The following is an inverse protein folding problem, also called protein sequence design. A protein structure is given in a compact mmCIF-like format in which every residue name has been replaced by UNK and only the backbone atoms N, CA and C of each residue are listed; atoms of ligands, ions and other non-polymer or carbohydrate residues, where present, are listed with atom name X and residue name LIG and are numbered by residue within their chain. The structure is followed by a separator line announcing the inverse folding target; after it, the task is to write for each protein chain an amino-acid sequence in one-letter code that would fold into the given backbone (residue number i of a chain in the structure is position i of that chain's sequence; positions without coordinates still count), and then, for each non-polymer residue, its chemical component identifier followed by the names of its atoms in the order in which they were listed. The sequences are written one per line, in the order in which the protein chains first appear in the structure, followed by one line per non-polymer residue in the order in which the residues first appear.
data_IF_279044882110
#
_entry.id   IF_279044882110
#
_cell.length_a   1.000
_cell.length_b   1.000
_cell.length_c   1.000
_cell.angle_alpha   90.00
_cell.angle_beta   90.00
_cell.angle_gamma   90.00
#
_symmetry.space_group_name_H-M   'P 1'
#
loop_
_entity.id
_entity.type
_entity.pdbx_description
1 polymer ?
#
# COMPACT_ATOMS: atom_id res chain seq x y z
N UNK A 1 7.95 -0.47 -1.60
CA UNK A 1 6.38 -0.87 -2.05
C UNK A 1 5.94 -1.08 -3.40
N UNK A 2 5.31 -2.19 -3.74
CA UNK A 2 4.89 -1.92 -5.16
C UNK A 2 3.65 -2.11 -5.58
N UNK A 3 2.77 -1.01 -6.65
CA UNK A 3 1.60 -0.78 -6.94
C UNK A 3 1.35 -1.96 -8.41
N UNK A 4 0.20 -2.65 -8.07
CA UNK A 4 -0.14 -2.79 -9.21
C UNK A 4 -1.44 -2.92 -10.08
N UNK A 5 -1.67 -2.89 -11.12
CA UNK A 5 -2.88 -2.51 -12.13
C UNK A 5 -2.96 -1.21 -12.24
N UNK A 6 -4.50 -0.57 -12.37
CA UNK A 6 -3.83 0.99 -12.48
C UNK A 6 -3.34 2.08 -11.66
N UNK A 7 -3.10 1.31 -10.31
CA UNK A 7 -1.79 1.82 -9.06
C UNK A 7 -0.98 2.49 -9.98
N UNK A 8 -0.37 1.30 -10.70
CA UNK A 8 1.12 1.48 -11.50
C UNK A 8 1.41 2.90 -12.66
N UNK A 9 0.18 3.87 -12.18
CA UNK A 9 0.12 5.02 -12.78
C UNK A 9 0.80 6.08 -11.95
N UNK A 10 1.22 5.77 -10.44
CA UNK A 10 1.58 6.28 -9.38
C UNK A 10 3.40 5.91 -9.24
N UNK A 11 3.49 5.06 -9.74
CA UNK A 11 4.84 4.25 -9.97
C UNK A 11 5.14 2.37 -9.55
N UNK A 12 5.25 2.06 -10.43
CA UNK A 12 5.65 0.53 -9.76
C UNK A 12 6.07 -0.18 -9.27
N UNK A 13 7.56 0.46 -8.82
CA UNK A 13 8.26 0.37 -7.20
C UNK A 13 8.77 1.19 -6.66
N UNK A 14 8.52 1.75 -5.69
CA UNK A 14 8.79 3.07 -4.98
C UNK A 14 9.79 2.49 -3.54
N UNK A 15 10.77 2.92 -3.47
CA UNK A 15 11.86 2.91 -2.60
C UNK A 15 11.49 3.49 -1.52
N UNK A 16 11.14 3.39 -0.02
CA UNK A 16 10.58 3.97 0.88
C UNK A 16 11.71 3.94 2.05
N UNK A 17 11.72 4.92 2.92
CA UNK A 17 12.60 4.63 4.57
C UNK A 17 10.97 4.75 5.31
N UNK A 18 10.63 4.16 5.56
CA UNK A 18 9.34 4.17 6.46
C UNK A 18 9.62 2.99 7.99
N UNK A 19 8.68 3.02 8.94
CA UNK A 19 8.97 1.89 9.62
C UNK A 19 7.53 1.09 9.79
N UNK A 20 6.42 1.44 8.97
CA UNK A 20 5.09 0.69 9.03
C UNK A 20 4.62 1.04 7.60
N UNK A 21 3.21 -0.28 7.07
CA UNK A 21 2.95 0.56 5.93
C UNK A 21 1.75 1.85 6.17
N UNK A 22 1.37 1.38 7.19
CA UNK A 22 0.93 3.18 7.40
C UNK A 22 1.42 4.08 7.28
N UNK A 23 3.01 4.02 7.41
CA UNK A 23 3.80 5.69 7.20
C UNK A 23 3.60 5.48 5.58
N UNK A 24 3.85 4.40 5.03
CA UNK A 24 4.47 4.00 3.52
C UNK A 24 3.28 4.87 2.75
N UNK A 25 1.64 4.33 2.90
CA UNK A 25 0.68 4.73 2.08
C UNK A 25 0.23 6.08 2.58
N UNK A 26 0.84 6.72 3.68
CA UNK A 26 0.88 8.15 4.20
C UNK A 26 1.70 8.84 3.28
N UNK A 27 2.77 8.53 3.04
CA UNK A 27 4.26 9.69 2.84
C UNK A 27 3.35 9.43 0.94
N UNK A 28 2.82 8.61 0.43
CA UNK A 28 2.41 8.46 -1.14
C UNK A 28 1.09 9.64 -1.32
N UNK A 29 0.41 9.19 -0.32
CA UNK A 29 -0.75 9.86 -0.17
C UNK A 29 -0.63 11.69 -0.34
N UNK A 30 0.60 11.87 0.54
CA UNK A 30 1.44 13.46 0.93
C UNK A 30 2.07 13.30 -0.44
N UNK A 31 2.75 13.07 -0.78
CA UNK A 31 3.67 13.18 -2.02
C UNK A 31 3.52 12.90 -3.28
N UNK A 32 2.60 12.19 -4.01
CA UNK A 32 1.81 11.65 -5.22
C UNK A 32 0.76 12.15 -5.54
N UNK A 33 0.86 13.30 -6.56
CA UNK A 33 -0.65 14.28 -6.55
C UNK A 33 -1.44 12.66 -6.99
N UNK A 34 -2.76 12.62 -6.79
CA UNK A 34 -4.31 12.05 -7.06
C UNK A 34 -4.32 10.96 -6.39
N UNK A 35 -3.02 10.10 -5.94
CA UNK A 35 -2.90 9.23 -5.00
C UNK A 35 -3.89 8.98 -3.78
N UNK A 36 -4.19 10.03 -2.54
CA UNK A 36 -4.69 10.13 -1.78
C UNK A 36 -6.27 9.59 -2.03
N UNK A 37 -6.70 10.31 -3.70
CA UNK A 37 -8.45 11.02 -4.03
C UNK A 37 -8.12 8.95 -4.34
N UNK A 38 -7.37 8.68 -4.96
CA UNK A 38 -7.69 6.68 -5.58
C UNK A 38 -7.62 6.20 -4.13
N UNK A 39 -6.71 6.15 -3.46
CA UNK A 39 -6.99 5.26 -2.10
C UNK A 39 -8.37 5.43 -1.57
N UNK A 40 -8.93 6.50 -1.55
CA UNK A 40 -10.64 6.95 -0.79
C UNK A 40 -11.44 6.13 -1.76
N UNK A 41 -11.34 6.25 -2.97
CA UNK A 41 -12.45 6.13 -4.22
C UNK A 41 -12.53 4.13 -4.41
N UNK A 42 -11.41 3.64 -4.23
CA UNK A 42 -10.78 2.44 -4.79
C UNK A 42 -11.29 1.60 -3.53
N UNK A 43 -11.17 0.19 -3.90
CA UNK A 43 -11.09 -1.10 -3.68
C UNK A 43 -9.74 -1.97 -3.37
N UNK A 44 -9.19 -2.25 -2.37
CA UNK A 44 -7.48 -2.96 -2.26
C UNK A 44 -7.45 -3.81 -1.72
N UNK A 45 -6.56 -4.85 -2.64
CA UNK A 45 -5.85 -5.81 -1.18
C UNK A 45 -4.26 -5.15 -0.86
N UNK A 46 -4.17 -5.76 0.01
CA UNK A 46 -3.03 -5.12 0.89
C UNK A 46 -1.73 -6.88 1.70
N UNK A 47 -0.73 -6.57 0.83
CA UNK A 47 0.25 -7.53 1.63
C UNK A 47 1.12 -7.01 1.78
N UNK A 48 1.65 -7.06 3.21
CA UNK A 48 2.52 -6.66 3.72
C UNK A 48 3.37 -7.62 4.28
N UNK A 49 5.10 -7.69 3.72
CA UNK A 49 5.70 -8.79 4.07
C UNK A 49 5.78 -10.51 3.46
N UNK A 50 4.85 -10.15 2.23
CA UNK A 50 4.55 -11.19 1.34
C UNK A 50 3.38 -12.52 2.08
N UNK A 51 2.88 -11.39 3.06
CA UNK A 51 1.60 -12.32 3.28
C UNK A 51 0.63 -10.72 3.27
N UNK A 52 -0.48 -11.92 2.83
CA UNK A 52 -2.21 -11.27 2.40
C UNK A 52 -3.09 -10.65 4.02
N UNK A 53 -3.12 -9.34 3.84
CA UNK A 53 -4.12 -9.11 4.93
C UNK A 53 -5.14 -8.89 4.90
N UNK A 54 -6.40 -9.78 5.46
CA UNK A 54 -7.38 -10.05 5.71
C UNK A 54 -8.30 -8.54 6.14
N UNK A 55 -9.22 -7.99 5.69
CA UNK A 55 -10.17 -6.78 5.94
C UNK A 55 -10.55 -6.58 7.50
N UNK A 56 -10.21 -7.53 8.32
CA UNK A 56 -10.47 -7.27 9.70
C UNK A 56 -9.06 -7.05 10.37
N UNK A 57 -7.82 -7.44 9.62
CA UNK A 57 -6.60 -7.23 10.34
C UNK A 57 -5.81 -6.22 9.82
N UNK A 58 -6.31 -5.52 8.54
CA UNK A 58 -5.64 -4.13 8.13
C UNK A 58 -5.41 -3.29 8.81
N UNK A 59 -6.53 -2.58 9.90
CA UNK A 59 -5.78 -1.66 11.04
C UNK A 59 -4.77 -2.22 11.47
N UNK A 60 -4.54 -3.26 12.13
CA UNK A 60 -3.40 -3.47 13.46
C UNK A 60 -2.17 -4.16 12.87
N UNK A 61 -2.49 -4.63 11.54
CA UNK A 61 -1.33 -4.96 10.42
C UNK A 61 -0.54 -3.76 9.39
N UNK A 62 -1.25 -2.87 9.43
CA UNK A 62 -0.88 -1.58 8.83
C UNK A 62 0.38 -0.58 9.71
N UNK A 63 0.04 -1.04 11.25
CA UNK A 63 0.78 -0.47 12.11
C UNK A 63 2.09 -1.47 12.85
N UNK A 64 1.76 -2.45 12.18
CA UNK A 64 3.13 -3.24 12.63
C UNK A 64 4.21 -2.42 11.97
N UNK A 65 5.41 -3.18 13.04
CA UNK A 65 7.11 -2.48 12.57
C UNK A 65 7.23 -3.33 11.20
N UNK A 66 7.79 -2.87 10.03
CA UNK A 66 8.66 -3.50 8.86
C UNK A 66 9.54 -3.62 9.07
N UNK A 67 10.51 -5.24 8.82
CA UNK A 67 11.37 -4.88 8.79
C UNK A 67 12.28 -4.57 7.63
N UNK A 68 13.81 -4.13 7.39
CA UNK A 68 14.24 -3.83 6.26
C UNK A 68 14.24 -4.61 4.68
N UNK A 69 13.91 -4.02 3.74
CA UNK A 69 13.74 -5.16 2.82
C UNK A 69 12.29 -5.69 2.42
N UNK A 70 11.56 -5.29 3.77
CA UNK A 70 10.19 -5.76 3.46
C UNK A 70 9.23 -4.95 2.00
N UNK A 71 8.56 -6.38 1.56
CA UNK A 71 7.90 -5.26 0.88
C UNK A 71 6.61 -5.05 0.70
N UNK A 72 6.19 -3.76 0.89
CA UNK A 72 4.55 -3.55 0.91
C UNK A 72 3.81 -3.90 -0.58
N UNK A 73 2.82 -4.66 -1.21
CA UNK A 73 2.19 -4.74 -2.05
C UNK A 73 0.78 -3.97 -2.06
N UNK A 74 0.15 -3.49 -2.94
CA UNK A 74 -0.69 -2.86 -3.42
C UNK A 74 -1.60 -3.26 -4.22
N UNK A 75 -2.39 -3.72 -4.39
CA UNK A 75 -3.06 -4.91 -5.58
C UNK A 75 -4.86 -4.51 -5.41
N UNK A 76 -5.38 -3.50 -6.96
CA UNK A 76 -6.50 -3.09 -7.01
C UNK A 76 -7.44 -4.20 -7.28
N UNK A 77 -8.64 -4.46 -6.30
CA UNK A 77 -9.24 -5.30 -6.95
C UNK A 77 -10.67 -4.83 -8.08
N UNK A 78 -10.33 -5.70 -8.80
CA UNK A 78 -11.59 -5.49 -9.63
C UNK A 78 -12.87 -5.45 -9.20
N UNK A 79 -13.96 -4.68 -8.92
CA UNK A 79 -14.94 -4.92 -8.32
C UNK A 79 -16.21 -5.87 -9.66
N UNK A 80 -16.27 -6.81 -8.97
CA UNK A 80 -17.24 -8.13 -10.13
C UNK A 80 -18.28 -7.40 -10.26
#
# INVERSE_FOLDING_TARGET
MCLHGDLQRFGRRISLYVNTAAEAIRALSLQVPGFRRQMNEGWYQIRIAGEDTAPDQISPRLHEPLNPGDVIHLVPRAEG
#
